data_IF_769610221796
#
_entry.id   IF_769610221796
#
_cell.length_a   1.000
_cell.length_b   1.000
_cell.length_c   1.000
_cell.angle_alpha   90.00
_cell.angle_beta   90.00
_cell.angle_gamma   90.00
#
_symmetry.space_group_name_H-M   'P 1'
#
loop_
_entity.id
_entity.type
_entity.pdbx_description
1 polymer ?
#
# COMPACT_ATOMS: atom_id res chain seq x y z
N UNK A 1 7.93 18.00 17.12
CA UNK A 1 7.60 16.28 16.13
C UNK A 1 8.46 16.04 16.64
N UNK A 2 9.02 14.27 17.42
CA UNK A 2 10.51 13.96 17.71
C UNK A 2 11.11 13.54 16.00
N UNK A 3 12.41 13.72 15.43
CA UNK A 3 12.84 13.11 13.97
C UNK A 3 12.49 11.80 14.07
N UNK A 4 11.77 11.23 15.13
CA UNK A 4 11.96 9.64 14.59
C UNK A 4 10.50 9.52 14.33
N UNK A 5 9.20 10.35 14.21
CA UNK A 5 8.52 10.16 13.72
C UNK A 5 8.16 10.44 12.60
N UNK A 6 8.83 11.29 12.21
CA UNK A 6 9.24 12.18 10.53
C UNK A 6 10.59 10.80 9.55
N UNK A 7 11.14 10.23 10.29
CA UNK A 7 11.60 9.34 9.60
C UNK A 7 11.09 8.15 9.17
N UNK A 8 10.07 7.64 10.41
CA UNK A 8 9.13 6.46 10.32
C UNK A 8 7.98 6.51 8.82
N UNK A 9 7.52 7.79 9.07
CA UNK A 9 6.73 8.57 7.93
C UNK A 9 6.87 8.90 6.69
N UNK A 10 8.45 8.48 6.62
CA UNK A 10 9.34 8.60 5.28
C UNK A 10 9.45 7.13 4.77
N UNK A 11 10.21 6.56 5.55
CA UNK A 11 9.88 4.88 5.43
C UNK A 11 9.09 4.36 4.70
N UNK A 12 7.66 4.54 5.78
CA UNK A 12 6.52 3.76 5.46
C UNK A 12 5.73 4.56 3.93
N UNK A 13 6.41 5.94 3.56
CA UNK A 13 5.77 6.32 2.48
C UNK A 13 6.50 5.82 1.50
N UNK A 14 7.95 5.44 1.53
CA UNK A 14 8.93 5.35 0.20
C UNK A 14 8.57 3.63 0.19
N UNK A 15 7.85 2.68 1.11
CA UNK A 15 7.17 1.61 0.83
C UNK A 15 6.46 1.15 -0.38
N UNK A 16 5.05 2.17 0.12
CA UNK A 16 4.04 2.33 -0.39
C UNK A 16 4.16 2.71 -1.66
N UNK A 17 5.42 3.71 -1.86
CA UNK A 17 5.48 4.24 -2.98
C UNK A 17 6.22 2.91 -4.12
N UNK A 18 6.99 1.94 -3.51
CA UNK A 18 7.43 1.26 -3.96
C UNK A 18 6.34 0.39 -4.47
N UNK A 19 5.34 -0.20 -3.35
CA UNK A 19 4.69 -1.09 -3.77
C UNK A 19 3.95 -0.67 -5.04
N UNK A 20 3.31 0.69 -4.95
CA UNK A 20 2.70 1.20 -6.20
C UNK A 20 3.72 0.94 -7.52
N UNK A 21 4.50 1.27 -7.37
CA UNK A 21 5.75 1.25 -8.54
C UNK A 21 6.02 -0.43 -8.90
N UNK A 22 5.55 -1.69 -8.04
CA UNK A 22 5.97 -3.06 -8.42
C UNK A 22 4.15 -3.10 -8.88
N UNK A 23 3.24 -2.74 -8.09
CA UNK A 23 2.16 -3.11 -8.43
C UNK A 23 1.74 -2.24 -10.01
N UNK A 24 1.93 -1.04 -10.42
CA UNK A 24 1.92 -0.43 -11.77
C UNK A 24 3.08 -0.62 -12.77
N UNK A 25 4.05 -1.79 -12.94
CA UNK A 25 5.43 -1.94 -13.16
C UNK A 25 5.72 -0.12 -13.99
N UNK A 26 5.72 0.92 -13.58
CA UNK A 26 5.93 1.65 -13.87
C UNK A 26 4.86 2.42 -14.82
N UNK A 27 4.20 1.50 -15.49
CA UNK A 27 3.21 1.96 -16.60
C UNK A 27 2.11 2.95 -16.29
N UNK A 28 1.58 3.35 -15.41
CA UNK A 28 0.88 4.24 -14.34
C UNK A 28 2.21 5.54 -13.57
N UNK A 29 2.37 7.02 -14.11
CA UNK A 29 3.29 8.16 -13.24
C UNK A 29 2.04 8.54 -11.93
N UNK A 30 2.84 8.61 -10.99
CA UNK A 30 2.48 9.22 -9.92
C UNK A 30 2.09 10.58 -10.02
N UNK A 31 0.72 10.90 -9.79
CA UNK A 31 0.70 12.52 -9.68
C UNK A 31 0.30 12.84 -8.62
N UNK A 32 0.32 14.36 -8.40
CA UNK A 32 -0.21 14.91 -7.22
C UNK A 32 -1.28 14.04 -6.50
N UNK A 33 -2.58 13.87 -7.32
CA UNK A 33 -3.44 13.10 -7.05
C UNK A 33 -3.46 11.68 -6.22
N UNK A 34 -2.33 11.12 -6.33
CA UNK A 34 -1.99 9.72 -5.88
C UNK A 34 -1.57 9.81 -4.45
N UNK A 35 -1.00 11.29 -4.19
CA UNK A 35 -0.17 11.57 -3.02
C UNK A 35 -0.92 11.69 -1.92
N UNK A 36 -2.16 11.45 -1.98
CA UNK A 36 -2.97 11.24 -0.39
C UNK A 36 -3.62 10.08 -0.20
N UNK A 37 -3.39 9.34 -1.36
CA UNK A 37 -3.62 7.92 -1.03
C UNK A 37 -2.38 6.90 -0.78
N UNK A 38 -1.02 7.27 -1.23
CA UNK A 38 0.27 6.82 -0.75
C UNK A 38 0.18 7.14 0.28
N UNK A 39 0.32 8.36 0.87
CA UNK A 39 0.89 9.39 1.89
C UNK A 39 -0.15 8.84 2.99
N UNK A 40 -1.74 8.46 3.23
CA UNK A 40 -2.37 8.26 4.01
C UNK A 40 -2.21 7.14 5.47
N UNK A 41 -2.04 6.18 4.10
CA UNK A 41 -1.56 4.72 5.12
C UNK A 41 -0.44 4.75 5.59
N UNK A 42 0.34 5.32 5.20
CA UNK A 42 1.78 5.53 5.84
C UNK A 42 1.91 6.49 7.02
N UNK A 43 0.93 7.65 6.80
CA UNK A 43 0.69 8.42 8.02
C UNK A 43 0.47 7.93 9.36
N UNK A 44 -0.94 6.67 9.21
CA UNK A 44 -1.55 6.31 10.00
C UNK A 44 -0.93 5.35 10.83
N UNK A 45 -0.02 4.39 9.92
CA UNK A 45 1.02 3.43 10.29
C UNK A 45 2.10 4.12 11.01
N UNK A 46 2.79 5.55 10.79
CA UNK A 46 3.52 6.53 11.68
C UNK A 46 2.83 6.89 12.52
N UNK A 47 1.57 7.35 12.54
CA UNK A 47 1.09 8.17 13.51
C UNK A 47 0.22 7.44 14.47
N UNK A 48 0.99 6.58 15.11
CA UNK A 48 0.21 5.19 16.64
C UNK A 48 0.93 6.11 17.72
N UNK A 49 0.07 6.18 19.04
CA UNK A 49 0.02 6.05 19.78
C UNK A 49 1.65 5.96 20.68
N UNK A 50 1.62 4.51 20.24
CA UNK A 50 2.88 3.56 21.05
C UNK A 50 4.26 4.35 20.10
N UNK A 51 3.96 4.50 18.66
CA UNK A 51 5.14 5.41 17.99
C UNK A 51 5.37 6.67 18.41
N UNK A 52 4.16 7.71 18.93
CA UNK A 52 4.77 8.88 19.42
C UNK A 52 4.91 9.05 20.59
N UNK A 53 4.78 7.42 21.22
CA UNK A 53 5.64 7.39 22.53
C UNK A 53 6.97 7.10 22.57
N UNK A 54 6.99 6.18 21.88
CA UNK A 54 8.55 6.13 21.52
C UNK A 54 9.63 6.75 21.03
N UNK A 55 9.07 8.46 20.26
CA UNK A 55 9.85 9.19 19.54
C UNK A 55 10.35 9.95 20.77
N UNK A 56 9.20 10.43 21.66
CA UNK A 56 9.61 10.92 23.39
C UNK A 56 10.29 10.35 23.94
N UNK A 57 9.96 9.02 24.29
CA UNK A 57 11.58 8.13 25.22
C UNK A 57 12.70 8.25 24.54
N UNK A 58 12.79 8.27 22.74
CA UNK A 58 14.06 8.24 22.43
C UNK A 58 14.87 9.25 22.31
N UNK A 59 13.83 10.90 22.54
CA UNK A 59 14.48 12.61 23.00
C UNK A 59 15.30 11.74 24.30
N UNK A 60 14.96 11.23 25.11
CA UNK A 60 15.15 11.11 26.64
C UNK A 60 14.04 12.29 27.49
N UNK A 61 13.42 12.62 26.71
CA UNK A 61 12.29 13.84 27.57
C UNK A 61 11.46 13.30 28.11
N UNK A 62 10.53 12.89 28.06
CA UNK A 62 9.39 11.63 28.12
C UNK A 62 9.25 10.13 28.18
N UNK A 63 9.42 9.27 29.48
CA UNK A 63 10.56 9.86 29.92
C UNK A 63 11.59 10.36 30.48
N UNK A 64 11.70 11.25 31.52
CA UNK A 64 12.83 12.17 31.53
C UNK A 64 14.19 11.20 31.86
N UNK A 65 14.52 10.88 30.36
CA UNK A 65 16.31 9.90 30.76
C UNK A 65 17.70 10.44 29.59
N UNK A 66 18.01 11.57 29.95
CA UNK A 66 19.06 12.01 28.65
C UNK A 66 19.97 10.78 28.25
N UNK A 67 20.51 9.68 29.33
CA UNK A 67 21.24 8.40 29.13
C UNK A 67 20.87 7.66 27.84
N UNK A 68 19.23 7.68 27.25
CA UNK A 68 18.61 7.43 26.38
C UNK A 68 19.21 7.79 25.09
N UNK A 69 19.17 9.05 25.06
CA UNK A 69 20.43 10.01 23.82
C UNK A 69 21.44 9.33 23.73
N UNK A 70 22.37 9.72 24.77
CA UNK A 70 24.12 9.39 24.76
C UNK A 70 24.20 7.99 24.40
N UNK A 71 23.12 6.75 24.22
CA UNK A 71 23.65 5.59 24.20
C UNK A 71 23.16 5.16 22.28
N UNK A 72 22.58 6.33 21.87
CA UNK A 72 22.13 6.05 20.53
C UNK A 72 23.42 6.90 19.53
N UNK A 73 23.96 7.81 20.22
CA UNK A 73 25.45 8.18 20.01
C UNK A 73 26.18 7.15 18.99
N UNK A 74 26.45 6.65 17.62
CA UNK A 74 27.28 5.24 17.43
C UNK A 74 28.52 5.56 17.89
N UNK A 75 29.28 4.65 18.66
CA UNK A 75 30.75 4.85 19.17
C UNK A 75 31.20 3.63 18.05
N UNK A 76 31.46 4.37 16.47
CA UNK A 76 32.09 3.99 15.32
C UNK A 76 30.97 2.95 14.54
N UNK A 77 31.37 2.81 13.65
CA UNK A 77 30.25 2.41 12.74
C UNK A 77 30.45 0.80 12.89
N UNK A 78 29.26 -0.12 12.60
CA UNK A 78 28.65 -0.85 12.66
C UNK A 78 27.33 -1.24 11.82
N UNK A 79 28.04 -1.08 10.50
CA UNK A 79 26.90 -1.52 9.11
C UNK A 79 26.85 -2.79 8.61
N UNK A 80 25.95 -3.87 9.01
CA UNK A 80 25.18 -4.59 8.85
C UNK A 80 24.77 -5.34 9.64
N UNK A 81 23.17 -5.24 9.42
CA UNK A 81 22.11 -6.56 9.90
C UNK A 81 20.77 -5.79 9.53
N UNK A 82 20.33 -6.19 8.09
CA UNK A 82 19.33 -5.90 7.57
C UNK A 82 19.22 -7.04 6.16
N UNK A 83 18.73 -8.18 7.07
CA UNK A 83 18.27 -9.56 6.16
C UNK A 83 17.69 -10.63 6.86
N UNK A 84 16.35 -10.52 7.27
CA UNK A 84 15.65 -11.91 7.02
C UNK A 84 14.17 -12.28 7.46
N UNK A 85 13.12 -12.18 7.11
CA UNK A 85 12.25 -12.06 7.13
C UNK A 85 11.44 -12.52 5.66
N UNK A 86 12.22 -13.65 5.55
CA UNK A 86 11.43 -14.82 4.36
C UNK A 86 10.37 -15.59 4.72
N UNK A 87 8.43 -15.17 4.38
CA UNK A 87 7.89 -15.61 4.44
C UNK A 87 8.02 -17.32 4.67
N UNK A 88 8.00 -17.92 5.55
CA UNK A 88 8.12 -19.46 5.54
C UNK A 88 7.02 -20.52 5.23
N UNK A 89 5.86 -20.05 5.14
CA UNK A 89 4.74 -20.93 5.31
C UNK A 89 4.41 -21.39 3.64
N UNK A 90 4.70 -20.55 2.50
CA UNK A 90 4.67 -21.82 1.78
C UNK A 90 5.33 -22.72 1.55
N UNK A 91 6.50 -22.83 1.12
CA UNK A 91 8.06 -23.45 0.87
C UNK A 91 7.70 -24.94 1.89
N UNK A 92 7.35 -24.92 2.62
CA UNK A 92 7.36 -25.71 3.45
C UNK A 92 6.19 -26.78 3.61
N UNK A 93 5.00 -26.27 3.47
CA UNK A 93 3.94 -27.01 2.91
C UNK A 93 4.36 -27.93 1.31
N UNK A 94 4.51 -27.09 0.70
CA UNK A 94 5.12 -27.69 -0.67
C UNK A 94 5.98 -28.67 -0.49
N UNK A 95 7.39 -28.73 0.40
CA UNK A 95 8.10 -29.12 0.38
C UNK A 95 7.58 -30.74 1.22
N UNK A 96 6.50 -30.53 2.22
CA UNK A 96 5.64 -31.70 2.72
C UNK A 96 5.31 -32.69 1.73
N UNK A 97 4.64 -32.10 0.88
CA UNK A 97 3.54 -32.76 -0.35
C UNK A 97 4.65 -33.61 -1.36
N UNK A 98 6.25 -33.15 -1.55
CA UNK A 98 7.25 -33.70 -2.48
C UNK A 98 7.58 -34.61 -1.78
N UNK A 99 7.70 -34.64 0.10
CA UNK A 99 8.43 -35.43 0.73
C UNK A 99 7.46 -36.82 0.73
N UNK A 100 6.34 -36.89 0.77
CA UNK A 100 5.14 -37.43 0.75
C UNK A 100 4.76 -37.99 -0.68
N UNK A 101 4.90 -37.52 -1.49
CA UNK A 101 4.83 -37.87 -2.77
C UNK A 101 6.49 -39.00 -3.28
N UNK A 102 7.39 -38.62 -2.88
CA UNK A 102 8.52 -39.26 -3.25
C UNK A 102 8.69 -40.54 -2.57
N UNK A 103 7.79 -40.67 -1.45
CA UNK A 103 7.98 -41.61 -0.45
C UNK A 103 7.31 -43.05 -0.91
N UNK A 104 6.61 -42.66 -1.86
CA UNK A 104 5.77 -43.44 -2.64
C UNK A 104 6.05 -44.12 -4.31
N UNK A 105 7.25 -43.36 -4.88
CA UNK A 105 7.40 -43.70 -5.69
C UNK A 105 9.11 -44.37 -5.79
N UNK A 106 9.67 -45.02 -6.52
CA UNK A 106 11.24 -45.40 -6.45
C UNK A 106 11.60 -44.38 -7.47
N UNK A 107 11.59 -43.06 -7.51
CA UNK A 107 12.55 -42.07 -8.25
C UNK A 107 13.56 -41.77 -8.07
N UNK A 108 14.75 -41.94 -9.29
CA UNK A 108 15.85 -41.49 -8.49
C UNK A 108 16.34 -39.94 -7.91
N UNK A 109 17.45 -39.85 -6.97
CA UNK A 109 17.39 -38.93 -5.84
C UNK A 109 17.62 -37.62 -7.14
N UNK A 110 18.38 -37.93 -8.29
CA UNK A 110 18.68 -36.64 -9.36
C UNK A 110 17.53 -36.22 -9.66
N UNK A 111 16.19 -36.99 -9.23
CA UNK A 111 14.96 -37.11 -10.43
C UNK A 111 14.22 -35.92 -9.71
N UNK A 112 14.27 -36.14 -8.61
CA UNK A 112 13.60 -35.89 -7.09
C UNK A 112 13.85 -34.25 -7.08
N UNK A 113 15.58 -34.26 -7.24
CA UNK A 113 15.32 -33.02 -6.59
C UNK A 113 14.90 -31.85 -7.82
N UNK A 114 15.44 -32.45 -9.40
CA UNK A 114 14.88 -31.42 -10.73
C UNK A 114 13.78 -31.00 -10.24
N UNK A 115 12.26 -32.30 -10.11
CA UNK A 115 11.29 -31.88 -9.58
C UNK A 115 11.00 -30.80 -8.39
N UNK A 116 12.08 -30.72 -7.73
CA UNK A 116 11.67 -30.23 -6.42
C UNK A 116 11.68 -28.73 -6.68
N UNK A 117 13.08 -28.83 -7.88
CA UNK A 117 13.67 -27.25 -7.90
C UNK A 117 12.89 -26.76 -9.05
N UNK A 118 11.93 -27.36 -9.89
CA UNK A 118 11.19 -26.85 -10.58
C UNK A 118 10.06 -26.46 -10.29
N UNK A 119 9.36 -27.52 -9.71
CA UNK A 119 7.87 -27.49 -8.61
C UNK A 119 8.10 -25.63 -7.40
N UNK A 120 9.45 -25.54 -7.28
CA UNK A 120 9.64 -24.31 -6.55
C UNK A 120 9.93 -22.82 -7.40
N UNK A 121 10.53 -23.32 -8.33
CA UNK A 121 10.47 -22.22 -9.61
C UNK A 121 9.40 -21.66 -10.52
N UNK A 122 8.17 -23.01 -10.46
CA UNK A 122 6.58 -22.56 -11.44
C UNK A 122 5.87 -21.77 -10.45
N UNK A 123 6.20 -22.61 -8.93
CA UNK A 123 5.50 -21.55 -7.64
C UNK A 123 6.12 -20.22 -7.56
N UNK A 124 7.35 -20.11 -8.10
CA UNK A 124 7.56 -18.59 -7.86
C UNK A 124 7.04 -17.94 -8.51
N UNK A 125 7.22 -18.30 -10.10
CA UNK A 125 7.12 -17.65 -11.00
C UNK A 125 5.14 -17.40 -10.92
N UNK A 126 4.83 -18.35 -10.56
CA UNK A 126 2.98 -18.11 -10.19
C UNK A 126 2.70 -17.38 -9.28
N UNK A 127 3.34 -17.00 -8.36
CA UNK A 127 3.26 -16.18 -7.54
C UNK A 127 3.22 -14.38 -7.85
N UNK A 128 4.53 -14.80 -8.58
CA UNK A 128 4.49 -13.05 -9.17
C UNK A 128 4.00 -12.52 -10.01
N UNK A 129 3.64 -13.79 -10.97
CA UNK A 129 2.76 -13.63 -11.95
C UNK A 129 0.94 -12.97 -11.75
N UNK A 130 0.71 -13.86 -10.60
CA UNK A 130 -0.67 -13.61 -10.16
C UNK A 130 -0.70 -12.52 -9.64
N UNK A 131 0.79 -12.04 -8.33
CA UNK A 131 0.65 -10.57 -8.04
C UNK A 131 0.97 -9.33 -8.98
N UNK A 132 1.24 -9.73 -10.17
CA UNK A 132 1.99 -8.74 -11.39
C UNK A 132 0.28 -8.86 -12.05
N UNK A 133 -0.86 -9.16 -12.30
CA UNK A 133 -2.08 -9.14 -12.78
C UNK A 133 -2.98 -8.46 -11.98
N UNK A 134 -2.45 -9.05 -10.71
CA UNK A 134 -3.80 -8.30 -9.84
C UNK A 134 -3.37 -6.44 -9.56
N UNK A 135 -2.11 -6.63 -9.40
CA UNK A 135 -1.64 -4.93 -9.57
C UNK A 135 -1.94 -4.02 -10.93
N UNK A 136 -2.00 -5.14 -12.15
CA UNK A 136 -2.23 -4.02 -13.23
C UNK A 136 -3.48 -4.08 -13.70
N UNK A 137 -4.57 -4.72 -12.48
CA UNK A 137 -5.96 -4.84 -13.25
C UNK A 137 -6.12 -3.38 -12.23
N UNK A 138 -6.23 -3.47 -11.01
CA UNK A 138 -6.26 -1.97 -10.03
C UNK A 138 -5.45 -0.99 -10.56
N UNK A 139 -4.60 -0.77 -11.62
CA UNK A 139 -3.50 0.66 -12.55
C UNK A 139 -4.59 0.59 -13.70
N UNK A 140 -4.71 -0.01 -14.09
CA UNK A 140 -6.06 -0.13 -15.23
C UNK A 140 -7.20 0.84 -14.56
N UNK A 141 -7.89 0.06 -13.47
CA UNK A 141 -8.72 0.61 -13.25
C UNK A 141 -8.68 1.95 -12.77
N UNK A 142 -8.05 2.36 -11.85
CA UNK A 142 -7.23 3.75 -10.99
C UNK A 142 -6.92 4.42 -12.63
N UNK A 143 -6.72 4.55 -13.68
CA UNK A 143 -6.18 5.10 -14.39
C UNK A 143 -7.26 5.09 -15.59
N UNK A 144 -8.67 4.33 -15.64
CA UNK A 144 -10.14 4.59 -15.73
C UNK A 144 -10.63 5.72 -15.11
N UNK A 145 -10.81 5.38 -13.58
CA UNK A 145 -11.05 6.42 -13.05
C UNK A 145 -10.63 7.79 -13.27
N UNK A 146 -9.03 7.96 -13.11
CA UNK A 146 -8.83 9.96 -13.39
C UNK A 146 -9.34 10.01 -15.01
N UNK A 147 -9.08 9.10 -16.10
CA UNK A 147 -9.74 9.36 -17.05
C UNK A 147 -11.58 10.16 -17.31
N UNK A 148 -12.18 8.87 -16.49
CA UNK A 148 -13.52 9.00 -16.56
C UNK A 148 -14.32 10.10 -15.20
N UNK A 149 -13.52 10.88 -14.92
CA UNK A 149 -13.89 12.34 -13.98
C UNK A 149 -14.07 13.80 -15.24
N UNK A 150 -15.05 13.57 -14.88
CA UNK A 150 -15.17 15.03 -16.30
C UNK A 150 -15.02 16.30 -15.06
N UNK A 151 -15.98 17.63 -15.50
CA UNK A 151 -16.35 18.55 -14.54
C UNK A 151 -15.97 18.26 -13.39
N UNK A 152 -14.93 19.03 -12.34
CA UNK A 152 -15.04 18.48 -10.84
C UNK A 152 -16.54 19.66 -10.24
N UNK A 153 -16.76 18.92 -9.38
CA UNK A 153 -18.36 19.35 -8.81
C UNK A 153 -17.90 21.17 -8.61
N UNK A 154 -16.47 21.19 -8.05
CA UNK A 154 -16.39 23.03 -7.73
C UNK A 154 -16.86 23.75 -8.63
N UNK A 155 -16.41 23.19 -10.18
CA UNK A 155 -16.98 23.92 -11.64
C UNK A 155 -18.17 24.30 -11.72
N UNK A 156 -19.08 22.94 -11.06
CA UNK A 156 -20.58 23.14 -11.46
C UNK A 156 -21.34 24.51 -10.25
N UNK A 157 -20.52 24.25 -8.92
CA UNK A 157 -20.72 25.33 -7.62
C UNK A 157 -20.61 26.71 -7.74
N UNK A 158 -19.72 27.34 -8.73
CA UNK A 158 -19.14 28.22 -9.34
C UNK A 158 -19.82 29.21 -9.15
N UNK A 159 -20.46 30.23 -9.42
CA UNK A 159 -20.98 31.74 -9.84
C UNK A 159 -20.79 31.96 -11.13
N UNK A 160 -21.82 31.72 -12.03
CA UNK A 160 -21.48 32.48 -13.74
C UNK A 160 -21.06 33.38 -13.72
N UNK A 161 -21.15 34.36 -12.91
CA UNK A 161 -20.49 35.85 -12.84
C UNK A 161 -19.54 36.08 -12.46
N UNK A 162 -19.00 35.08 -11.64
CA UNK A 162 -17.64 35.60 -10.74
C UNK A 162 -16.41 34.48 -11.52
N UNK A 163 -15.66 35.16 -11.36
CA UNK A 163 -14.11 34.51 -12.02
C UNK A 163 -13.09 33.70 -10.90
N UNK A 164 -13.88 34.14 -9.23
CA UNK A 164 -13.56 33.50 -7.81
C UNK A 164 -14.44 32.82 -7.45
N UNK A 165 -13.60 31.06 -7.26
CA UNK A 165 -14.62 30.58 -6.94
C UNK A 165 -14.52 30.52 -5.28
N UNK A 166 -15.55 31.01 -4.61
CA UNK A 166 -16.05 31.12 -3.12
C UNK A 166 -16.70 30.31 -2.48
N UNK A 167 -15.52 29.55 -1.47
CA UNK A 167 -16.04 28.51 -0.39
C UNK A 167 -16.63 28.70 1.46
N UNK A 168 -18.16 29.29 0.44
CA UNK A 168 -18.76 29.28 1.95
C UNK A 168 -19.21 28.38 2.86
N UNK A 169 -19.89 28.43 3.84
CA UNK A 169 -20.14 27.04 4.41
C UNK A 169 -21.72 26.68 3.76
N UNK A 170 -22.19 27.21 3.39
CA UNK A 170 -23.11 26.93 2.76
C UNK A 170 -22.81 26.35 1.26
N UNK A 171 -22.37 26.78 0.66
CA UNK A 171 -21.79 26.19 -0.59
C UNK A 171 -20.89 24.33 -0.46
N UNK A 172 -20.55 24.79 0.98
CA UNK A 172 -19.91 22.97 0.96
C UNK A 172 -20.64 22.44 1.34
N UNK A 173 -22.18 22.39 2.43
CA UNK A 173 -23.34 21.66 2.49
C UNK A 173 -23.76 20.84 1.26
N UNK A 174 -24.14 21.84 0.15
CA UNK A 174 -24.84 21.61 -1.07
C UNK A 174 -23.83 21.01 -1.96
N UNK A 175 -22.34 21.18 -1.86
CA UNK A 175 -21.76 19.79 -2.52
C UNK A 175 -21.78 18.74 -1.77
N UNK A 176 -21.75 18.65 0.11
CA UNK A 176 -22.03 17.50 0.09
C UNK A 176 -23.29 16.66 -0.17
N UNK A 177 -24.65 17.45 -0.16
CA UNK A 177 -25.82 17.03 -0.74
C UNK A 177 -25.43 16.78 -2.34
N UNK A 178 -25.24 17.47 -2.95
CA UNK A 178 -24.89 16.92 -4.38
C UNK A 178 -23.70 15.44 -4.77
N UNK A 179 -23.10 15.16 -3.75
CA UNK A 179 -22.17 14.03 -3.60
C UNK A 179 -22.92 13.23 -3.41
N UNK A 180 -23.67 12.99 -2.10
CA UNK A 180 -24.80 12.09 -1.89
C UNK A 180 -25.82 11.69 -2.49
N UNK A 181 -26.53 12.73 -3.36
CA UNK A 181 -27.43 12.48 -4.29
C UNK A 181 -26.42 11.71 -5.29
N UNK A 182 -25.58 11.88 -6.31
CA UNK A 182 -25.13 11.73 -6.75
C UNK A 182 -24.34 9.86 -7.08
N UNK A 183 -24.23 9.44 -5.53
CA UNK A 183 -23.55 8.27 -5.01
C UNK A 183 -25.36 7.28 -5.00
N UNK A 184 -25.94 7.99 -4.37
CA UNK A 184 -27.53 6.68 -4.47
C UNK A 184 -28.01 6.46 -6.09
N UNK A 185 -27.41 7.70 -6.52
CA UNK A 185 -28.08 7.29 -7.97
C UNK A 185 -27.38 6.31 -8.71
N UNK A 186 -25.84 6.22 -8.74
CA UNK A 186 -24.45 5.29 -9.33
C UNK A 186 -24.87 4.17 -8.03
N UNK A 187 -25.63 4.27 -7.16
CA UNK A 187 -26.20 2.58 -6.65
C UNK A 187 -27.45 2.02 -7.27
N UNK A 188 -28.29 2.87 -7.58
CA UNK A 188 -29.80 2.51 -8.05
C UNK A 188 -29.18 2.35 -9.81
N UNK A 189 -28.38 2.78 -9.97
CA UNK A 189 -28.07 2.22 -11.48
C UNK A 189 -27.04 1.15 -11.52
N UNK A 190 -26.40 1.19 -10.43
CA UNK A 190 -25.48 -0.26 -10.74
C UNK A 190 -26.41 -1.71 -10.11
N UNK A 191 -27.67 -1.31 -9.22
CA UNK A 191 -28.52 -2.62 -8.59
C UNK A 191 -29.31 -2.83 -10.18
N UNK A 192 -29.93 -1.63 -10.77
CA UNK A 192 -30.20 -1.78 -11.84
C UNK A 192 -30.35 -2.81 -13.20
N UNK A 193 -29.02 -2.64 -13.29
CA UNK A 193 -27.76 -3.23 -14.22
C UNK A 193 -27.51 -4.41 -14.04
N UNK A 194 -27.65 -4.78 -12.44
CA UNK A 194 -26.84 -6.39 -12.00
C UNK A 194 -28.43 -7.04 -11.77
N UNK A 195 -29.92 -6.60 -12.06
CA UNK A 195 -31.35 -7.08 -12.15
C UNK A 195 -30.78 -7.51 -13.65
N UNK A 196 -30.79 -7.00 -14.62
CA UNK A 196 -30.93 -6.80 -16.11
C UNK A 196 -29.95 -7.82 -16.29
N UNK A 197 -29.34 -8.57 -16.23
CA UNK A 197 -28.44 -9.78 -16.03
C UNK A 197 -28.43 -11.07 -15.60
#
# INVERSE_FOLDING_TARGET
>A
MSLCSLLLQSTNYSQNLNNHLHQTQGLSGVTKRDFLRLFWPAYLRAFTKSNILSGWRRTGLLPFDPEEVLRQIPTRLDVRKLHDVADTSSRSAINRLLLECFAGFYISTEHQRKISSTIHQLSTQVTILTSQISGLREAVGQEKKKRSRGKPLIDELRDPESKSAFFTPKKLVEAMDMIFIRDEDTRIAEATKAALK
#
